data_IF_352843459082
#
_entry.id   IF_352843459082
#
_cell.length_a   1.000
_cell.length_b   1.000
_cell.length_c   1.000
_cell.angle_alpha   90.00
_cell.angle_beta   90.00
_cell.angle_gamma   90.00
#
_symmetry.space_group_name_H-M   'P 1'
#
loop_
_entity.id
_entity.type
_entity.pdbx_description
1 polymer ?
#
# COMPACT_ATOMS: atom_id res chain seq x y z
N UNK A 1 -30.38 -7.81 4.29
CA UNK A 1 -30.14 -7.66 4.46
C UNK A 1 -28.76 -7.07 4.36
N UNK A 2 -28.43 -7.70 3.81
CA UNK A 2 -27.92 -7.17 3.79
C UNK A 2 -26.54 -7.32 4.14
N UNK A 3 -25.88 -6.58 4.16
CA UNK A 3 -25.43 -6.09 4.21
C UNK A 3 -24.53 -6.33 4.23
N UNK A 4 -24.15 -6.05 3.80
CA UNK A 4 -22.56 -6.02 3.56
C UNK A 4 -21.88 -6.01 3.90
N UNK A 5 -21.26 -5.98 3.41
CA UNK A 5 -19.86 -6.60 3.96
C UNK A 5 -18.82 -5.76 3.32
N UNK A 6 -18.21 -5.03 2.79
CA UNK A 6 -17.36 -4.57 3.28
C UNK A 6 -16.18 -4.59 3.98
N UNK A 7 -16.14 -5.15 4.86
CA UNK A 7 -14.82 -5.96 5.52
C UNK A 7 -13.81 -6.75 4.97
N UNK A 8 -14.29 -7.15 3.88
CA UNK A 8 -13.38 -8.17 3.47
C UNK A 8 -12.40 -7.67 2.69
N UNK A 9 -12.62 -6.80 2.33
CA UNK A 9 -11.34 -6.20 1.36
C UNK A 9 -10.24 -5.46 2.18
N UNK A 10 -10.70 -4.98 3.50
CA UNK A 10 -9.80 -4.69 4.74
C UNK A 10 -8.99 -5.87 5.15
N UNK A 11 -9.29 -7.41 5.32
CA UNK A 11 -9.15 -8.37 5.72
C UNK A 11 -7.52 -9.16 4.44
N UNK A 12 -8.28 -8.89 3.21
CA UNK A 12 -7.69 -9.46 2.24
C UNK A 12 -6.44 -8.63 2.49
N UNK A 13 -5.82 -7.35 2.18
CA UNK A 13 -5.41 -6.44 2.11
C UNK A 13 -3.93 -6.59 3.35
N UNK A 14 -4.51 -6.66 5.14
CA UNK A 14 -3.69 -7.88 5.62
C UNK A 14 -2.96 -9.16 5.18
N UNK A 15 -3.67 -9.89 4.59
CA UNK A 15 -3.31 -10.95 3.89
C UNK A 15 -2.35 -11.17 3.06
N UNK A 16 -2.52 -9.90 2.16
CA UNK A 16 -1.67 -9.93 0.83
C UNK A 16 -0.61 -9.33 1.03
N UNK A 17 -0.36 -8.46 2.45
CA UNK A 17 0.47 -7.56 2.89
C UNK A 17 1.11 -8.39 3.85
N UNK A 18 0.80 -9.30 4.58
CA UNK A 18 1.38 -10.03 5.85
C UNK A 18 2.92 -10.09 5.68
N UNK A 19 3.63 -10.26 4.76
CA UNK A 19 4.88 -10.79 4.45
C UNK A 19 5.50 -9.61 4.93
N UNK A 20 5.03 -8.42 5.06
CA UNK A 20 5.78 -7.39 5.68
C UNK A 20 5.58 -7.39 7.38
N UNK A 21 4.98 -8.16 7.90
CA UNK A 21 5.01 -8.79 9.31
C UNK A 21 6.37 -9.74 9.52
N UNK A 22 6.38 -10.16 8.75
CA UNK A 22 7.20 -11.46 9.20
C UNK A 22 8.52 -11.22 8.81
N UNK A 23 8.63 -9.98 7.66
CA UNK A 23 9.90 -8.95 7.98
C UNK A 23 10.02 -8.29 8.67
N UNK A 24 9.36 -7.98 9.74
CA UNK A 24 9.44 -7.22 10.91
C UNK A 24 9.09 -6.37 10.95
N UNK A 25 8.45 -5.69 9.94
CA UNK A 25 7.27 -4.59 10.00
C UNK A 25 6.40 -4.41 11.01
N UNK A 26 5.79 -3.21 11.82
CA UNK A 26 4.66 -3.22 12.29
C UNK A 26 3.81 -2.35 11.87
N UNK A 27 1.96 -2.52 12.05
CA UNK A 27 1.33 -1.94 11.54
C UNK A 27 0.01 -1.68 12.22
N UNK A 28 -0.24 -0.51 11.80
CA UNK A 28 -1.01 0.96 12.38
C UNK A 28 -1.88 1.03 11.33
N UNK A 29 -3.29 0.30 11.81
CA UNK A 29 -4.12 0.75 10.65
C UNK A 29 -5.29 1.96 11.05
N UNK A 30 -5.46 2.52 10.44
CA UNK A 30 -6.74 3.93 10.47
C UNK A 30 -7.75 3.77 9.68
N UNK A 31 -8.45 4.26 9.89
CA UNK A 31 -9.75 4.26 9.52
C UNK A 31 -10.50 5.61 9.53
N UNK A 32 -10.86 6.16 8.36
CA UNK A 32 -11.75 8.05 8.48
C UNK A 32 -12.51 8.43 7.30
N UNK A 33 -14.04 7.98 7.42
CA UNK A 33 -14.79 8.55 6.36
C UNK A 33 -14.53 7.53 4.79
N UNK A 34 -14.66 6.65 5.19
CA UNK A 34 -14.06 5.45 3.80
C UNK A 34 -12.63 5.64 3.08
N UNK A 35 -12.02 5.93 4.34
CA UNK A 35 -10.55 6.28 3.76
C UNK A 35 -9.92 4.85 4.54
N UNK A 36 -8.94 4.21 4.13
CA UNK A 36 -8.02 3.48 4.95
C UNK A 36 -6.75 3.46 4.71
N UNK A 37 -5.97 3.46 5.97
CA UNK A 37 -4.39 3.68 5.73
C UNK A 37 -4.08 2.10 6.68
N UNK A 38 -3.03 2.00 5.78
CA UNK A 38 -2.50 0.49 6.21
C UNK A 38 -0.84 1.26 6.26
N UNK A 39 -0.76 0.88 7.62
CA UNK A 39 1.00 2.02 7.85
C UNK A 39 1.91 0.87 8.30
N UNK A 40 2.79 0.21 7.65
CA UNK A 40 3.63 -0.67 8.03
C UNK A 40 4.87 -0.01 8.20
N UNK A 41 5.55 -0.34 9.18
CA UNK A 41 6.71 0.71 9.91
C UNK A 41 7.88 0.08 9.95
N UNK A 42 9.09 -0.07 9.69
CA UNK A 42 10.02 -0.62 10.09
C UNK A 42 11.08 0.25 10.16
N UNK A 43 12.58 0.08 10.78
CA UNK A 43 13.76 0.53 10.93
C UNK A 43 14.20 1.63 9.63
N UNK A 44 13.97 1.27 8.59
CA UNK A 44 14.07 1.67 7.18
C UNK A 44 13.46 2.48 6.60
N UNK A 45 12.35 2.03 6.30
CA UNK A 45 11.15 2.96 6.37
C UNK A 45 9.54 2.74 6.84
N UNK A 46 8.83 3.27 6.21
CA UNK A 46 7.28 2.97 6.46
C UNK A 46 6.31 2.92 4.92
N UNK A 47 5.88 1.54 4.94
CA UNK A 47 5.76 1.43 3.49
C UNK A 47 3.70 1.59 3.91
N UNK A 48 3.30 2.70 2.98
CA UNK A 48 2.07 3.14 3.58
C UNK A 48 0.44 2.53 2.71
N UNK A 49 -0.30 1.87 2.61
CA UNK A 49 -0.99 1.74 1.60
C UNK A 49 -2.59 2.24 1.53
N UNK A 50 -2.89 2.96 0.84
CA UNK A 50 -3.99 3.84 0.95
C UNK A 50 -5.21 3.57 0.27
N UNK A 51 -5.75 3.12 0.99
CA UNK A 51 -7.33 1.90 0.25
C UNK A 51 -8.74 3.02 0.28
N UNK A 52 -8.69 4.12 -0.87
CA UNK A 52 -9.72 5.20 -0.78
C UNK A 52 -11.03 4.65 -1.64
N UNK A 53 -11.91 5.02 -1.88
CA UNK A 53 -12.91 4.75 -2.63
C UNK A 53 -12.42 5.33 -3.65
N UNK A 54 -12.03 5.72 -4.30
CA UNK A 54 -12.10 6.41 -5.50
C UNK A 54 -10.39 6.03 -6.37
N UNK A 55 -9.49 5.05 -5.38
CA UNK A 55 -8.13 5.02 -5.68
C UNK A 55 -7.29 3.94 -4.78
N UNK A 56 -6.22 3.14 -4.97
CA UNK A 56 -5.78 2.04 -4.07
C UNK A 56 -4.19 2.94 -4.67
N UNK A 57 -3.31 2.94 -3.39
CA UNK A 57 -1.78 3.50 -3.69
C UNK A 57 -0.98 2.82 -2.88
N UNK A 58 0.30 3.36 -3.22
CA UNK A 58 1.56 2.81 -2.06
C UNK A 58 2.26 3.81 -2.62
N UNK A 59 2.58 4.27 -1.20
CA UNK A 59 3.90 5.46 -0.79
C UNK A 59 4.85 5.07 0.23
N UNK A 60 6.61 5.23 0.27
CA UNK A 60 7.05 4.68 0.59
C UNK A 60 7.53 5.81 1.47
N UNK A 61 7.70 6.24 2.72
CA UNK A 61 8.33 7.16 3.58
C UNK A 61 9.58 6.89 4.27
N UNK A 62 10.31 7.61 3.39
CA UNK A 62 11.69 7.29 4.47
C UNK A 62 12.55 8.21 5.28
N UNK A 63 11.66 9.14 5.60
CA UNK A 63 12.32 10.14 6.48
C UNK A 63 11.06 9.88 7.68
N UNK A 64 11.91 10.39 9.25
CA UNK A 64 11.13 10.36 10.02
C UNK A 64 10.81 11.41 11.23
N UNK A 65 11.41 12.62 10.17
CA UNK A 65 10.64 14.00 10.91
C UNK A 65 9.90 14.79 9.75
N UNK A 66 10.00 14.36 8.61
CA UNK A 66 9.60 15.67 7.63
C UNK A 66 9.37 14.60 6.37
N UNK A 67 7.59 14.39 6.76
CA UNK A 67 7.09 13.44 5.82
C UNK A 67 6.87 13.95 4.11
N UNK A 68 6.87 15.03 3.73
CA UNK A 68 6.56 15.70 2.83
C UNK A 68 8.40 15.58 1.27
N UNK A 69 9.28 15.48 2.25
CA UNK A 69 10.68 15.30 1.77
C UNK A 69 10.87 14.26 1.57
N UNK A 70 10.51 13.17 2.39
CA UNK A 70 11.32 12.18 2.06
C UNK A 70 10.13 10.97 1.99
N UNK A 71 8.95 11.22 1.78
CA UNK A 71 7.73 10.16 0.81
C UNK A 71 7.50 10.07 -0.52
N UNK A 72 7.60 9.08 -1.15
CA UNK A 72 7.45 8.90 -2.57
C UNK A 72 6.90 7.75 -2.96
N UNK A 73 5.40 8.02 -4.20
CA UNK A 73 4.83 7.04 -4.27
C UNK A 73 5.62 5.70 -5.07
N UNK A 74 4.92 4.48 -4.75
CA UNK A 74 6.02 4.06 -5.57
C UNK A 74 6.24 3.57 -6.86
N UNK A 75 5.83 4.33 -7.60
CA UNK A 75 5.79 4.90 -9.01
C UNK A 75 6.80 5.40 -9.33
N UNK A 76 7.82 6.41 -7.95
CA UNK A 76 9.02 7.04 -8.29
C UNK A 76 10.01 6.24 -7.67
N UNK A 77 9.59 4.96 -7.21
CA UNK A 77 10.72 4.10 -5.91
C UNK A 77 11.13 3.12 -7.45
N UNK A 78 10.04 2.58 -7.68
CA UNK A 78 10.35 1.57 -9.11
C UNK A 78 9.74 1.65 -10.13
N UNK A 79 9.94 2.58 -10.73
CA UNK A 79 9.25 3.67 -12.50
C UNK A 79 9.31 2.14 -13.11
N UNK A 80 10.46 1.60 -13.34
CA UNK A 80 10.48 0.54 -14.69
C UNK A 80 9.81 -0.67 -14.72
N UNK A 81 9.49 -0.91 -12.91
CA UNK A 81 8.40 -2.06 -12.76
C UNK A 81 6.81 -1.79 -12.51
N UNK A 82 6.40 -0.55 -12.72
CA UNK A 82 5.06 -0.30 -12.10
C UNK A 82 4.15 -0.24 -14.03
N UNK A 83 3.16 -0.89 -13.94
CA UNK A 83 2.56 -0.80 -15.10
C UNK A 83 1.57 0.30 -14.94
N UNK A 84 1.44 1.80 -15.64
CA UNK A 84 0.90 2.50 -15.35
C UNK A 84 -1.05 1.72 -15.57
N UNK A 85 -0.59 1.32 -16.56
CA UNK A 85 -2.05 0.75 -17.35
C UNK A 85 -2.82 0.47 -16.51
N UNK A 86 -2.51 -0.75 -15.36
CA UNK A 86 -2.63 -1.31 -14.03
C UNK A 86 -3.06 -0.71 -13.10
N UNK A 87 -1.55 0.52 -12.53
CA UNK A 87 -1.48 0.95 -11.73
C UNK A 87 -3.11 2.24 -11.46
N UNK A 88 -3.12 3.04 -12.74
CA UNK A 88 -3.80 4.34 -12.59
C UNK A 88 -5.56 3.57 -13.03
N UNK A 89 -5.91 2.25 -13.00
CA UNK A 89 -6.85 1.86 -13.40
C UNK A 89 -8.08 2.70 -12.76
N UNK A 90 -8.70 3.56 -13.27
CA UNK A 90 -9.89 3.82 -12.33
C UNK A 90 -10.41 3.17 -11.71
N UNK A 91 -10.70 3.23 -10.25
CA UNK A 91 -11.87 2.23 -9.67
C UNK A 91 -12.78 3.25 -9.07
N UNK A 92 -13.78 2.50 -8.96
CA UNK A 92 -15.33 3.66 -8.68
C UNK A 92 -15.73 3.62 -7.36
N UNK A 93 -15.43 2.44 -6.81
CA UNK A 93 -15.76 2.33 -5.35
C UNK A 93 -14.62 1.68 -4.47
N UNK A 94 -14.08 0.83 -4.17
CA UNK A 94 -12.98 0.07 -3.90
C UNK A 94 -11.63 -0.97 -4.72
N UNK A 95 -10.64 -0.80 -4.29
CA UNK A 95 -9.36 -1.34 -5.13
C UNK A 95 -10.22 -2.89 -5.96
N UNK A 96 -10.42 -3.10 -6.87
CA UNK A 96 -10.42 -4.52 -6.65
C UNK A 96 -9.31 -5.36 -6.35
N UNK A 97 -9.63 -6.64 -6.34
CA UNK A 97 -9.05 -7.71 -5.77
C UNK A 97 -7.55 -7.50 -6.74
N UNK A 98 -7.64 -7.54 -7.96
CA UNK A 98 -6.72 -7.50 -8.48
C UNK A 98 -5.80 -6.39 -8.89
N UNK A 99 -5.93 -5.75 -8.32
CA UNK A 99 -5.13 -4.04 -8.31
C UNK A 99 -4.75 -4.58 -6.32
N UNK A 100 -5.12 -4.58 -5.73
CA UNK A 100 -4.76 -5.15 -4.38
C UNK A 100 -3.36 -6.18 -4.75
N UNK A 101 -3.72 -7.04 -5.47
CA UNK A 101 -2.93 -8.15 -5.97
C UNK A 101 -1.29 -7.92 -6.64
N UNK A 102 -1.28 -6.74 -7.44
CA UNK A 102 -0.78 -6.33 -8.28
C UNK A 102 0.14 -5.81 -7.32
N UNK A 103 -0.53 -4.67 -6.57
CA UNK A 103 1.01 -3.77 -5.76
C UNK A 103 1.11 -4.92 -4.89
N UNK A 104 0.71 -5.93 -4.22
CA UNK A 104 1.14 -6.24 -3.00
C UNK A 104 2.33 -7.49 -3.57
N UNK A 105 1.86 -7.82 -4.90
CA UNK A 105 3.35 -8.86 -5.89
C UNK A 105 4.31 -8.01 -6.24
N UNK A 106 4.15 -6.66 -6.69
CA UNK A 106 5.31 -5.38 -7.42
C UNK A 106 6.17 -5.30 -5.50
N UNK A 107 5.42 -5.12 -4.00
CA UNK A 107 5.94 -4.82 -3.06
C UNK A 107 7.33 -6.06 -2.95
N UNK A 108 6.26 -6.74 -2.63
CA UNK A 108 6.83 -7.87 -2.30
C UNK A 108 8.58 -8.72 -2.72
N UNK A 109 8.08 -8.61 -4.40
CA UNK A 109 8.75 -9.10 -5.52
C UNK A 109 10.42 -7.89 -5.16
N UNK A 110 10.11 -6.50 -4.51
CA UNK A 110 11.23 -5.75 -4.68
C UNK A 110 11.57 -4.99 -3.37
N UNK A 111 11.31 -6.00 -2.11
CA UNK A 111 11.08 -5.28 -1.47
C UNK A 111 12.80 -4.71 -0.82
N UNK A 112 13.70 -5.25 -1.10
CA UNK A 112 15.00 -4.95 -0.85
C UNK A 112 15.19 -3.49 -1.80
N UNK A 113 14.94 -3.67 -2.59
CA UNK A 113 14.88 -2.40 -3.50
C UNK A 113 14.52 -1.03 -2.90
N UNK A 114 13.09 -1.66 -2.58
CA UNK A 114 12.45 -0.42 -1.80
C UNK A 114 13.38 0.07 -0.52
N UNK A 115 13.39 -0.50 0.35
CA UNK A 115 14.13 -0.48 1.29
C UNK A 115 15.38 0.27 1.22
N UNK A 116 16.24 0.19 0.04
CA UNK A 116 17.57 1.23 -0.18
C UNK A 116 17.17 2.04 -1.36
N UNK A 117 15.93 2.84 -1.37
CA UNK A 117 16.01 3.57 -2.45
C UNK A 117 16.50 5.17 -1.82
N UNK A 118 17.23 5.49 -2.40
CA UNK A 118 17.89 6.89 -2.06
C UNK A 118 17.71 8.30 -3.32
#
# INVERSE_FOLDING_TARGET
MFFQKKPKKRRYIKQKFHFLIDRGYKLKYYHRNGEELFSYSSKTCNIEIFNEPQGFDVVINYGDGFPYDYSHNIRKVLPSKINTEIADKKIKLFAPVSTIDYFATIVSQNIEEIEHFH
#
